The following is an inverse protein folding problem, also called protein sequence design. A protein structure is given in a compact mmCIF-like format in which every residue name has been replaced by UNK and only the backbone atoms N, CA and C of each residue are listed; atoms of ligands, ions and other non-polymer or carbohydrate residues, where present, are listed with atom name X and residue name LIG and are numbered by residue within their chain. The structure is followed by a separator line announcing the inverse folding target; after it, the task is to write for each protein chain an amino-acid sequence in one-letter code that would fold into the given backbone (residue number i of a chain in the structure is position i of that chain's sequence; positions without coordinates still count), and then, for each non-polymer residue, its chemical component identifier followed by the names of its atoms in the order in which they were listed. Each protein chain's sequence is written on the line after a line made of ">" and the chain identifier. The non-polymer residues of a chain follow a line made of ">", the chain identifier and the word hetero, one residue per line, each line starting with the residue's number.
data_IF_323305200958
#
_entry.id   IF_323305200958
#
_cell.length_a   1.000
_cell.length_b   1.000
_cell.length_c   1.000
_cell.angle_alpha   90.00
_cell.angle_beta   90.00
_cell.angle_gamma   90.00
#
_symmetry.space_group_name_H-M   'P 1'
#
loop_
_entity.id
_entity.type
_entity.pdbx_description
1 polymer ?
#
# COMPACT_ATOMS: atom_id res chain seq x y z
N UNK A 1 6.62 2.63 11.21
CA UNK A 1 7.36 1.82 11.05
C UNK A 1 7.86 1.78 9.24
N UNK A 2 8.79 1.51 9.12
CA UNK A 2 9.06 1.48 7.23
C UNK A 2 9.09 0.34 6.51
N UNK A 3 8.54 -0.32 6.03
CA UNK A 3 8.51 -1.18 5.19
C UNK A 3 8.05 -1.13 3.42
N UNK A 4 9.06 -2.40 2.56
CA UNK A 4 8.79 -2.65 1.40
C UNK A 4 8.02 -3.79 0.89
N UNK A 5 7.03 -3.69 0.86
CA UNK A 5 6.27 -4.70 0.02
C UNK A 5 6.33 -5.24 -1.93
N UNK A 6 6.91 -5.80 -2.02
CA UNK A 6 6.57 -6.80 -3.64
C UNK A 6 5.53 -6.77 -3.81
N UNK A 7 5.70 -5.78 -5.00
CA UNK A 7 4.28 -5.87 -5.45
C UNK A 7 4.76 -7.04 -7.12
N UNK A 8 3.76 -8.20 -7.32
CA UNK A 8 4.42 -8.96 -8.48
C UNK A 8 2.49 -8.29 -9.69
N UNK A 9 3.61 -8.60 -10.87
CA UNK A 9 2.25 -8.78 -12.24
C UNK A 9 2.72 -10.42 -12.25
N UNK A 10 1.55 -11.39 -11.96
CA UNK A 10 1.26 -12.53 -12.23
C UNK A 10 0.49 -12.57 -13.46
N UNK A 11 -0.14 -11.63 -14.22
CA UNK A 11 -1.16 -11.43 -15.34
C UNK A 11 -0.38 -11.56 -16.70
N UNK A 12 -0.83 -11.57 -17.76
CA UNK A 12 -0.32 -11.95 -19.43
C UNK A 12 -0.05 -10.41 -19.94
N UNK A 13 -0.72 -9.16 -19.44
CA UNK A 13 -0.57 -8.22 -20.05
C UNK A 13 -0.06 -6.97 -18.74
N UNK A 14 0.94 -6.08 -19.21
CA UNK A 14 1.96 -5.45 -18.35
C UNK A 14 0.04 -4.77 -17.79
N UNK A 15 0.78 -4.69 -16.19
CA UNK A 15 0.04 -4.34 -15.39
C UNK A 15 -0.17 -2.55 -15.14
N UNK A 16 -0.81 -1.92 -15.31
CA UNK A 16 -0.43 -0.21 -14.95
C UNK A 16 -1.17 -0.06 -13.58
N UNK A 17 -0.18 0.88 -12.63
CA UNK A 17 -0.97 1.09 -11.51
C UNK A 17 -1.50 2.82 -11.55
N UNK A 18 -2.60 2.72 -10.97
CA UNK A 18 -3.26 3.83 -11.43
C UNK A 18 -3.37 4.89 -10.31
N UNK A 19 -3.72 4.48 -9.14
CA UNK A 19 -3.44 5.34 -7.99
C UNK A 19 -2.82 4.44 -6.88
N UNK A 20 -1.99 4.66 -5.86
CA UNK A 20 -1.82 4.34 -4.73
C UNK A 20 -2.80 5.48 -3.09
N UNK A 21 -3.46 5.14 -2.36
CA UNK A 21 -3.86 5.69 -1.42
C UNK A 21 -3.90 5.01 -0.08
N UNK A 22 -4.06 5.93 0.68
CA UNK A 22 -4.01 5.32 2.44
C UNK A 22 -5.58 5.50 2.76
N UNK A 23 -5.58 4.81 4.09
CA UNK A 23 -7.36 5.54 4.34
C UNK A 23 -7.22 6.33 5.63
N UNK A 24 -5.99 7.13 5.77
CA UNK A 24 -5.59 7.82 6.78
C UNK A 24 -4.16 8.76 6.56
N UNK A 25 -4.04 10.17 6.65
CA UNK A 25 -2.78 10.52 6.39
C UNK A 25 -1.31 9.87 7.27
N UNK A 26 -1.76 9.57 8.31
CA UNK A 26 -0.72 8.86 9.19
C UNK A 26 0.28 7.65 8.69
N UNK A 27 -0.57 7.24 7.21
CA UNK A 27 -0.10 6.20 6.64
C UNK A 27 0.70 7.01 5.17
N UNK A 28 1.68 6.64 4.72
CA UNK A 28 2.01 6.91 3.00
C UNK A 28 2.60 5.64 2.66
N UNK A 29 2.32 5.85 1.45
CA UNK A 29 2.26 4.57 0.30
C UNK A 29 3.06 4.73 -1.41
N UNK A 30 3.97 4.47 -1.03
CA UNK A 30 4.67 4.82 -2.55
C UNK A 30 5.18 3.74 -3.77
N UNK A 31 4.69 3.73 -4.67
CA UNK A 31 5.13 2.72 -5.58
C UNK A 31 6.71 3.30 -6.61
N UNK A 32 7.36 1.84 -6.67
CA UNK A 32 8.59 2.47 -7.52
C UNK A 32 8.25 2.34 -9.19
N UNK A 33 7.55 1.66 -9.36
CA UNK A 33 6.92 2.06 -10.73
C UNK A 33 5.67 1.84 -10.79
N UNK A 34 5.03 2.36 -11.78
CA UNK A 34 3.43 2.28 -12.39
C UNK A 34 3.55 1.45 -13.20
N UNK A 35 4.77 0.83 -14.10
CA UNK A 35 4.23 -0.23 -14.94
C UNK A 35 4.85 -1.49 -14.84
N UNK A 36 4.63 -2.73 -14.52
CA UNK A 36 4.55 -3.78 -14.29
C UNK A 36 4.59 -4.98 -15.32
N UNK A 37 5.60 -5.45 -15.66
CA UNK A 37 5.29 -6.28 -16.92
C UNK A 37 4.85 -7.78 -16.69
N UNK A 38 4.75 -8.55 -17.31
CA UNK A 38 4.20 -9.89 -17.12
C UNK A 38 5.44 -10.66 -16.37
N UNK A 39 5.01 -11.09 -15.26
CA UNK A 39 6.29 -12.10 -14.48
C UNK A 39 7.08 -10.86 -13.75
N UNK A 40 7.15 -9.55 -13.67
CA UNK A 40 7.96 -8.79 -12.75
C UNK A 40 7.34 -7.97 -11.56
N UNK A 41 8.39 -7.35 -10.84
CA UNK A 41 7.80 -7.23 -9.88
C UNK A 41 8.44 -5.79 -9.34
N UNK A 42 7.70 -4.70 -8.21
CA UNK A 42 8.15 -3.41 -8.33
C UNK A 42 7.74 -3.26 -6.54
N UNK A 43 8.45 -2.29 -5.98
CA UNK A 43 8.16 -2.46 -4.28
C UNK A 43 7.60 -1.30 -4.18
N UNK A 44 6.68 -1.52 -3.16
CA UNK A 44 5.63 -0.19 -2.78
C UNK A 44 6.41 -0.44 -1.40
N UNK A 45 6.65 0.95 -0.88
CA UNK A 45 7.61 1.45 0.46
C UNK A 45 6.32 1.92 0.86
N UNK A 46 6.09 1.53 2.14
CA UNK A 46 4.81 2.15 3.51
C UNK A 46 5.68 2.44 4.20
N UNK A 47 5.08 3.89 4.75
CA UNK A 47 5.64 4.49 5.70
C UNK A 47 4.33 4.77 6.98
N UNK A 48 4.61 4.29 8.14
CA UNK A 48 3.22 4.15 8.80
C UNK A 48 4.21 5.18 10.33
N UNK A 49 3.56 6.86 10.65
CA UNK A 49 3.47 7.12 11.52
C UNK A 49 2.32 7.67 12.57
N UNK A 50 2.24 7.04 13.67
CA UNK A 50 1.40 7.38 14.56
C UNK A 50 1.06 8.54 14.89
N UNK A 51 2.52 9.57 15.02
CA UNK A 51 2.70 10.59 15.82
C UNK A 51 1.59 11.89 14.69
N UNK A 52 1.73 11.50 13.69
CA UNK A 52 0.71 12.68 12.55
C UNK A 52 -0.65 12.27 12.59
N UNK A 53 -1.35 11.29 13.67
CA UNK A 53 -2.64 11.60 14.15
C UNK A 53 -3.12 12.73 14.70
N UNK A 54 -4.65 13.16 14.96
CA UNK A 54 -4.80 14.37 15.34
C UNK A 54 -5.07 14.08 16.56
N UNK A 55 -5.14 12.33 17.25
CA UNK A 55 -4.83 12.36 18.51
C UNK A 55 -3.65 11.32 18.70
N UNK A 56 -3.93 11.16 20.04
CA UNK A 56 -2.50 9.99 20.94
C UNK A 56 -3.59 8.83 20.77
N UNK A 57 -3.05 8.08 19.54
CA UNK A 57 -3.78 6.52 19.67
C UNK A 57 -2.63 5.59 20.26
N UNK A 58 -3.15 4.87 21.27
CA UNK A 58 -2.36 3.41 22.04
C UNK A 58 -3.36 2.13 21.53
N UNK A 59 -2.55 1.21 21.38
CA UNK A 59 -2.96 -0.34 21.18
C UNK A 59 -2.71 -0.63 19.77
N UNK A 60 -4.07 -1.42 19.42
CA UNK A 60 -4.19 -1.87 18.25
C UNK A 60 -5.19 -1.37 17.79
N UNK A 61 -4.20 -0.81 16.02
CA UNK A 61 -4.78 -0.08 14.83
C UNK A 61 -4.59 -0.61 13.46
N UNK A 62 -5.35 -0.45 12.76
CA UNK A 62 -5.57 -1.24 11.46
C UNK A 62 -5.84 -0.09 10.44
N UNK A 63 -4.56 -0.09 9.58
CA UNK A 63 -4.54 0.81 8.29
C UNK A 63 -4.75 0.38 6.80
N UNK A 64 -5.46 0.61 6.01
CA UNK A 64 -5.70 0.17 4.34
C UNK A 64 -5.04 1.07 3.47
N UNK A 65 -4.34 0.53 2.64
CA UNK A 65 -3.69 1.08 1.88
C UNK A 65 -4.39 0.14 0.30
N UNK A 66 -4.97 1.16 -0.48
CA UNK A 66 -5.94 1.22 -1.97
C UNK A 66 -4.52 1.38 -3.47
N UNK A 67 -4.43 0.00 -3.75
CA UNK A 67 -4.27 -0.02 -5.61
C UNK A 67 -4.77 -0.06 -6.34
N UNK A 68 -5.22 0.65 -7.04
CA UNK A 68 -6.18 0.77 -8.36
C UNK A 68 -5.27 0.81 -9.77
N UNK A 69 -5.90 -0.42 -10.14
CA UNK A 69 -4.67 -1.15 -11.46
C UNK A 69 -5.83 -1.75 -12.63
N UNK A 70 -4.96 -1.57 -13.96
CA UNK A 70 -5.50 -1.93 -14.56
C UNK A 70 -5.94 -4.00 -14.90
N UNK A 71 -6.02 -4.32 -14.01
CA UNK A 71 -6.31 -5.42 -14.03
C UNK A 71 -8.14 -5.67 -13.92
N UNK A 72 -9.01 -6.06 -14.84
CA UNK A 72 -10.41 -6.21 -14.78
C UNK A 72 -11.19 -7.16 -13.46
N UNK A 73 -10.05 -7.85 -13.27
CA UNK A 73 -10.72 -8.77 -12.26
C UNK A 73 -10.52 -8.34 -11.14
N UNK A 74 -9.66 -7.52 -10.95
CA UNK A 74 -9.45 -7.12 -9.80
C UNK A 74 -8.92 -5.53 -9.77
N UNK A 75 -9.51 -4.85 -10.16
CA UNK A 75 -9.56 -3.05 -10.16
C UNK A 75 -8.67 -2.27 -8.74
N UNK A 76 -9.05 -3.40 -8.11
CA UNK A 76 -8.34 -2.38 -6.67
C UNK A 76 -7.77 -3.42 -5.55
N UNK A 77 -6.66 -3.51 -5.26
CA UNK A 77 -6.17 -4.08 -4.19
C UNK A 77 -6.33 -3.43 -3.13
N UNK A 78 -6.47 -4.57 -1.99
CA UNK A 78 -6.53 -3.42 -0.16
C UNK A 78 -5.45 -4.74 0.09
N UNK A 79 -4.53 -3.79 1.04
CA UNK A 79 -3.32 -4.20 1.87
C UNK A 79 -3.81 -3.79 3.43
N UNK A 80 -4.21 -4.71 3.98
CA UNK A 80 -4.79 -4.51 5.60
C UNK A 80 -3.37 -4.23 6.12
N UNK A 81 -2.79 -3.00 6.79
CA UNK A 81 -1.47 -3.25 8.06
C UNK A 81 -2.07 -3.08 9.46
N UNK A 82 -1.80 -4.00 10.43
CA UNK A 82 -1.49 -3.73 11.71
C UNK A 82 -0.62 -3.50 12.43
N UNK A 83 -0.62 -2.82 13.43
CA UNK A 83 0.09 -2.30 14.30
C UNK A 83 0.04 -1.67 15.80
N UNK A 84 0.60 -2.73 16.47
CA UNK A 84 0.17 -2.22 18.31
C UNK A 84 1.16 -0.75 18.48
N UNK A 85 0.57 0.50 18.82
CA UNK A 85 1.15 1.30 19.34
C UNK A 85 1.27 1.73 20.65
N UNK A 86 2.51 1.79 21.24
CA UNK A 86 2.66 1.34 22.73
C UNK A 86 2.75 2.85 23.29
N UNK A 87 3.70 3.77 22.72
CA UNK A 87 3.36 5.09 22.78
C UNK A 87 3.84 6.12 22.03
#
# INVERSE_FOLDING_TARGET
>A
FNYTFTVRNTGKKTLEINKVSTSCGCTLAEIESNQIRPGESTGLRVTFNPKLMEEEVKGKISRIIFIKNSDPKNPEVEIKITANVIS
#
